data_IF_458070791790
#
_entry.id   IF_458070791790
#
_cell.length_a   1.000
_cell.length_b   1.000
_cell.length_c   1.000
_cell.angle_alpha   90.00
_cell.angle_beta   90.00
_cell.angle_gamma   90.00
#
_symmetry.space_group_name_H-M   'P 1'
#
loop_
_entity.id
_entity.type
_entity.pdbx_description
1 polymer ?
#
# COMPACT_ATOMS: atom_id res chain seq x y z
N UNK A 1 2.72 16.72 -16.25
CA UNK A 1 1.92 16.94 -14.45
C UNK A 1 2.75 18.36 -14.62
N UNK A 2 1.65 19.18 -13.80
CA UNK A 2 2.37 20.54 -13.28
C UNK A 2 1.97 20.31 -11.53
N UNK A 3 3.03 20.67 -10.86
CA UNK A 3 1.98 20.81 -9.24
C UNK A 3 3.20 22.42 -8.89
N UNK A 4 2.17 23.00 -7.65
CA UNK A 4 2.90 24.11 -7.19
C UNK A 4 2.45 23.65 -5.82
N UNK A 5 3.31 24.01 -4.79
CA UNK A 5 2.97 23.97 -3.26
C UNK A 5 3.82 25.09 -2.04
N UNK A 6 2.66 25.51 -1.40
CA UNK A 6 3.15 26.48 -0.45
C UNK A 6 2.97 26.28 1.12
N UNK A 7 3.90 26.60 1.79
CA UNK A 7 3.96 26.16 3.17
C UNK A 7 4.22 27.03 4.01
N UNK A 8 3.20 28.13 5.02
CA UNK A 8 3.50 28.67 6.11
C UNK A 8 3.53 28.02 7.21
N UNK A 9 4.45 28.26 8.18
CA UNK A 9 4.76 28.00 9.39
C UNK A 9 4.78 29.38 10.56
N UNK A 10 4.33 29.16 12.00
CA UNK A 10 4.37 30.30 12.63
C UNK A 10 3.96 30.27 13.85
N UNK A 11 4.83 30.56 14.60
CA UNK A 11 4.28 30.17 16.16
C UNK A 11 3.05 30.95 16.40
N UNK A 12 2.09 29.65 17.55
CA UNK A 12 0.72 30.32 17.77
C UNK A 12 0.88 29.72 19.14
N UNK A 13 0.30 30.84 20.23
CA UNK A 13 -0.42 30.51 21.79
C UNK A 13 0.26 29.28 22.68
N UNK A 14 1.66 29.77 22.39
CA UNK A 14 3.10 28.18 22.89
C UNK A 14 2.75 26.85 21.60
N UNK A 15 2.36 27.08 20.95
CA UNK A 15 2.17 25.99 19.74
C UNK A 15 2.78 26.15 18.25
N UNK A 16 3.31 25.30 17.62
CA UNK A 16 3.07 25.53 16.08
C UNK A 16 2.18 25.59 15.25
N UNK A 17 1.59 26.92 14.35
CA UNK A 17 0.43 26.64 13.41
C UNK A 17 1.01 26.51 12.70
N UNK A 18 0.95 25.70 11.16
CA UNK A 18 1.31 25.64 9.91
C UNK A 18 -0.15 25.64 9.02
N UNK A 19 -0.21 26.33 7.56
CA UNK A 19 -0.76 26.61 6.82
C UNK A 19 -0.44 26.35 5.36
N UNK A 20 -0.94 25.26 4.50
CA UNK A 20 -0.40 25.45 3.22
C UNK A 20 -1.83 25.04 2.53
N UNK A 21 -0.64 25.11 1.09
CA UNK A 21 -1.47 24.72 -0.19
C UNK A 21 -1.05 24.00 -1.03
N UNK A 22 -1.66 22.94 -2.24
CA UNK A 22 -1.10 22.34 -2.91
C UNK A 22 -1.63 22.17 -3.88
N UNK A 23 -1.60 22.36 -5.12
CA UNK A 23 -2.31 22.69 -6.51
C UNK A 23 -1.40 21.52 -7.46
N UNK A 24 -2.11 20.86 -8.23
CA UNK A 24 -1.41 19.79 -9.03
C UNK A 24 -2.51 19.82 -10.12
N UNK A 25 -1.90 19.11 -11.65
CA UNK A 25 -2.24 19.18 -12.72
C UNK A 25 -1.79 18.38 -13.72
N UNK A 26 -2.86 17.61 -13.76
CA UNK A 26 -2.09 16.51 -14.97
C UNK A 26 -3.02 16.27 -16.25
N UNK A 27 -2.44 16.31 -16.74
CA UNK A 27 -2.52 15.59 -18.30
C UNK A 27 -2.31 14.48 -19.12
N UNK A 28 -2.90 13.08 -19.11
CA UNK A 28 -2.33 12.13 -19.36
C UNK A 28 -2.70 11.54 -20.70
N UNK A 29 -2.33 11.44 -21.45
CA UNK A 29 -3.26 10.66 -22.96
C UNK A 29 -3.02 9.06 -22.89
N UNK A 30 -3.60 8.15 -23.30
CA UNK A 30 -3.69 6.99 -23.27
C UNK A 30 -4.07 6.19 -24.44
N UNK A 31 -3.09 5.99 -25.41
CA UNK A 31 -3.25 5.10 -26.55
C UNK A 31 -3.12 3.61 -26.55
N UNK A 32 -3.96 3.27 -26.87
CA UNK A 32 -4.13 1.53 -26.64
C UNK A 32 -4.12 1.25 -27.89
N UNK A 33 -3.32 0.40 -29.33
CA UNK A 33 -3.44 0.89 -30.25
C UNK A 33 -3.27 -1.35 -30.86
N UNK A 34 -4.82 -1.94 -30.96
CA UNK A 34 -4.19 -3.11 -31.65
C UNK A 34 -4.48 -3.48 -33.01
N UNK A 35 -3.35 -3.72 -33.69
CA UNK A 35 -3.42 -4.26 -34.98
C UNK A 35 -4.20 -4.90 -35.49
N UNK A 36 -4.20 -5.88 -34.55
CA UNK A 36 -5.05 -7.90 -35.17
C UNK A 36 -6.21 -7.90 -34.53
N UNK A 37 -6.81 -6.73 -33.95
CA UNK A 37 -8.16 -6.44 -33.49
C UNK A 37 -8.78 -7.29 -33.18
N UNK A 38 -8.26 -8.21 -32.05
CA UNK A 38 -9.20 -8.99 -31.02
C UNK A 38 -9.47 -8.27 -29.93
N UNK A 39 -9.01 -6.81 -29.48
CA UNK A 39 -9.63 -6.12 -28.68
C UNK A 39 -9.70 -4.89 -29.33
N UNK A 40 -10.80 -4.07 -28.86
CA UNK A 40 -11.03 -2.83 -29.57
C UNK A 40 -9.93 -2.08 -29.51
N UNK A 41 -8.95 -0.71 -29.97
CA UNK A 41 -8.06 -0.03 -30.06
C UNK A 41 -8.94 1.11 -29.29
N UNK A 42 -8.45 2.11 -28.52
CA UNK A 42 -8.97 3.23 -27.39
C UNK A 42 -7.96 4.30 -26.85
N UNK A 43 -8.84 5.13 -27.29
CA UNK A 43 -7.99 6.24 -27.39
C UNK A 43 -8.49 7.79 -26.36
N UNK A 44 -7.69 7.28 -25.11
CA UNK A 44 -8.31 8.13 -24.52
C UNK A 44 -7.80 9.10 -23.55
N UNK A 45 -7.97 10.34 -23.30
CA UNK A 45 -7.48 11.60 -22.34
C UNK A 45 -7.95 11.94 -20.79
N UNK A 46 -7.33 12.05 -19.84
CA UNK A 46 -7.59 12.40 -18.49
C UNK A 46 -6.66 13.45 -18.36
N UNK A 47 -7.72 14.79 -17.90
CA UNK A 47 -7.40 15.61 -17.16
C UNK A 47 -7.95 15.81 -15.83
N UNK A 48 -7.06 16.18 -15.13
CA UNK A 48 -6.95 16.23 -13.25
C UNK A 48 -6.70 17.07 -12.73
N UNK A 49 -7.22 17.85 -12.32
CA UNK A 49 -7.22 19.27 -11.59
C UNK A 49 -7.23 18.53 -10.04
N UNK A 50 -6.05 18.74 -9.05
CA UNK A 50 -6.74 18.81 -7.81
C UNK A 50 -5.55 19.94 -6.70
N UNK A 51 -7.06 20.29 -6.27
CA UNK A 51 -6.58 21.62 -5.65
C UNK A 51 -6.79 21.00 -3.91
N UNK A 52 -5.87 21.43 -3.18
CA UNK A 52 -5.67 20.85 -1.45
C UNK A 52 -5.29 22.58 -0.50
N UNK A 53 -5.92 22.22 0.21
CA UNK A 53 -5.79 23.28 1.29
C UNK A 53 -5.47 22.44 2.91
N UNK A 54 -4.86 23.20 4.03
CA UNK A 54 -4.62 22.04 5.09
C UNK A 54 -4.27 23.29 6.16
N UNK A 55 -4.32 22.93 7.23
CA UNK A 55 -4.38 23.55 8.40
C UNK A 55 -3.67 22.45 9.43
N UNK A 56 -2.54 23.12 10.03
CA UNK A 56 -2.50 21.94 11.20
C UNK A 56 -2.05 22.82 12.46
N UNK A 57 -2.22 22.68 13.49
CA UNK A 57 -1.66 22.59 14.69
C UNK A 57 -0.71 22.16 16.31
N UNK A 58 0.14 22.26 16.25
CA UNK A 58 0.89 21.00 16.98
C UNK A 58 1.31 21.98 18.37
N UNK A 59 1.09 21.37 19.97
CA UNK A 59 1.34 22.26 20.95
C UNK A 59 1.78 20.82 21.59
N UNK A 60 2.70 21.16 22.38
CA UNK A 60 2.93 20.81 23.30
C UNK A 60 2.73 20.28 25.21
N UNK A 61 2.24 19.96 26.19
CA UNK A 61 1.99 20.12 27.06
C UNK A 61 2.62 19.42 28.31
N UNK A 62 2.69 19.60 29.64
CA UNK A 62 4.00 19.23 30.39
C UNK A 62 3.14 17.45 30.56
N UNK A 63 1.70 17.49 29.98
CA UNK A 63 0.92 15.75 30.20
C UNK A 63 1.38 15.12 28.99
N UNK A 64 1.37 15.81 27.77
CA UNK A 64 1.89 15.15 26.61
C UNK A 64 1.30 16.28 25.73
N UNK A 65 1.70 15.84 24.23
CA UNK A 65 1.65 16.69 22.97
C UNK A 65 0.45 16.15 21.95
N UNK A 66 -0.45 17.29 21.24
CA UNK A 66 -1.24 17.47 20.72
C UNK A 66 -0.76 17.56 19.43
N UNK A 67 -1.38 17.09 18.46
CA UNK A 67 -1.69 17.75 16.56
C UNK A 67 -2.88 17.32 16.40
N UNK A 68 -3.36 18.60 15.80
CA UNK A 68 -4.43 18.62 15.11
C UNK A 68 -4.28 19.08 13.99
N UNK A 69 -5.34 18.26 13.20
CA UNK A 69 -4.94 18.80 11.13
C UNK A 69 -6.44 19.16 10.96
N UNK A 70 -6.27 20.00 9.63
CA UNK A 70 -7.77 19.76 8.91
C UNK A 70 -7.16 19.79 7.49
N UNK A 71 -7.25 18.95 6.57
CA UNK A 71 -7.48 18.99 4.94
C UNK A 71 -8.74 19.03 3.86
N UNK A 72 -8.60 20.14 3.35
CA UNK A 72 -10.05 19.76 2.49
C UNK A 72 -8.93 19.24 0.86
N UNK A 73 -9.74 18.95 0.21
CA UNK A 73 -9.39 18.64 -1.13
C UNK A 73 -10.59 18.65 -1.92
N UNK A 74 -10.28 19.51 -3.07
CA UNK A 74 -11.05 19.74 -3.96
C UNK A 74 -10.75 19.01 -5.11
N UNK A 75 -10.95 17.65 -6.12
CA UNK A 75 -10.43 17.21 -7.42
C UNK A 75 -11.51 17.14 -8.11
N UNK A 76 -11.05 17.91 -9.65
CA UNK A 76 -12.15 17.51 -11.07
C UNK A 76 -11.23 17.04 -11.91
N UNK A 77 -11.91 15.64 -12.18
CA UNK A 77 -11.67 15.15 -12.92
C UNK A 77 -12.27 14.83 -14.42
N UNK A 78 -11.83 15.04 -15.41
CA UNK A 78 -12.73 15.17 -16.60
C UNK A 78 -11.79 13.93 -17.54
N UNK A 79 -12.77 13.26 -18.70
CA UNK A 79 -12.45 11.68 -18.99
C UNK A 79 -12.55 11.94 -20.50
N UNK A 80 -11.90 11.79 -21.56
CA UNK A 80 -12.07 11.96 -22.53
C UNK A 80 -11.53 10.56 -23.64
N UNK A 81 -12.80 10.48 -24.44
CA UNK A 81 -12.99 9.16 -25.11
C UNK A 81 -12.55 9.59 -26.79
N UNK A 82 -11.82 9.30 -27.69
CA UNK A 82 -11.80 9.63 -28.92
C UNK A 82 -11.86 11.47 -29.47
N UNK A 83 -11.19 11.96 -28.41
CA UNK A 83 -11.66 13.58 -28.23
C UNK A 83 -12.71 13.93 -27.62
N UNK A 84 -13.70 13.14 -27.14
CA UNK A 84 -14.80 13.65 -26.83
C UNK A 84 -15.30 13.36 -25.18
N UNK A 85 -15.41 14.35 -24.36
CA UNK A 85 -15.71 14.53 -23.18
C UNK A 85 -17.14 13.73 -22.52
N UNK A 86 -16.57 12.71 -21.87
CA UNK A 86 -17.89 11.85 -21.45
C UNK A 86 -18.01 12.19 -19.95
N UNK A 87 -19.22 12.44 -19.88
CA UNK A 87 -19.68 13.41 -18.70
C UNK A 87 -20.15 12.03 -17.61
N UNK A 88 -20.56 11.21 -18.11
CA UNK A 88 -20.44 9.99 -16.96
C UNK A 88 -19.48 9.27 -16.34
N UNK A 89 -17.98 9.80 -16.72
CA UNK A 89 -16.85 9.34 -16.28
C UNK A 89 -16.28 10.32 -15.74
N UNK A 90 -16.90 11.68 -15.84
CA UNK A 90 -16.38 12.88 -15.19
C UNK A 90 -16.85 13.15 -14.07
N UNK A 91 -16.04 13.53 -13.27
CA UNK A 91 -15.92 13.95 -11.33
C UNK A 91 -15.93 14.86 -11.35
N UNK A 92 -16.27 15.68 -10.26
CA UNK A 92 -15.72 16.54 -9.15
C UNK A 92 -15.67 15.39 -7.44
N UNK A 93 -14.76 16.05 -6.85
CA UNK A 93 -14.54 15.11 -5.33
C UNK A 93 -14.44 16.49 -4.24
N UNK A 94 -15.19 16.69 -3.14
CA UNK A 94 -14.94 17.22 -2.16
C UNK A 94 -14.93 16.71 -1.15
N UNK A 95 -13.54 16.53 -0.38
CA UNK A 95 -13.67 15.99 1.35
C UNK A 95 -12.55 16.52 1.92
N UNK A 96 -13.24 16.52 3.07
CA UNK A 96 -12.62 16.92 4.54
C UNK A 96 -11.80 15.36 5.24
N UNK A 97 -10.54 15.98 5.50
CA UNK A 97 -9.70 14.76 6.03
C UNK A 97 -8.74 15.63 7.33
N UNK A 98 -9.92 15.15 8.75
CA UNK A 98 -9.36 15.34 9.59
C UNK A 98 -7.86 14.33 10.13
N UNK A 99 -7.17 14.82 11.19
CA UNK A 99 -5.96 14.09 11.58
C UNK A 99 -6.04 15.23 12.99
N UNK A 100 -6.39 14.42 14.10
CA UNK A 100 -6.30 14.47 15.46
C UNK A 100 -5.08 13.23 16.32
N UNK A 101 -3.96 13.82 16.50
CA UNK A 101 -3.62 12.98 17.67
C UNK A 101 -3.28 13.18 18.80
N UNK A 102 -2.75 12.60 19.70
CA UNK A 102 -2.44 13.09 21.58
C UNK A 102 -1.45 11.95 21.93
N UNK A 103 0.21 12.65 22.04
CA UNK A 103 0.99 11.72 22.45
C UNK A 103 1.32 11.83 23.90
N UNK A 104 1.65 11.13 24.28
CA UNK A 104 1.85 11.10 26.04
C UNK A 104 3.03 9.95 26.64
N UNK A 105 3.35 9.93 27.81
CA UNK A 105 4.28 9.36 28.42
C UNK A 105 3.72 8.76 29.45
N UNK A 106 2.99 7.05 29.93
CA UNK A 106 2.64 6.53 30.51
C UNK A 106 3.34 5.48 31.69
N UNK A 107 3.90 6.30 32.32
CA UNK A 107 5.16 5.78 33.43
C UNK A 107 6.28 5.77 32.33
N UNK A 108 6.50 4.10 31.95
CA UNK A 108 8.07 4.25 30.56
C UNK A 108 7.64 4.36 29.88
N UNK A 109 6.29 3.84 28.86
CA UNK A 109 5.69 3.21 27.96
C UNK A 109 5.20 4.51 27.01
N UNK A 110 5.84 4.95 26.04
CA UNK A 110 5.75 5.87 25.20
C UNK A 110 4.24 5.69 24.71
N UNK A 111 2.87 6.36 24.58
CA UNK A 111 1.81 6.32 23.69
C UNK A 111 1.25 7.11 22.87
N UNK A 112 0.70 6.64 22.11
CA UNK A 112 0.13 8.03 20.90
C UNK A 112 -1.23 6.98 20.64
N UNK A 113 -2.64 8.05 20.86
CA UNK A 113 -3.46 7.83 19.99
C UNK A 113 -4.06 8.80 19.24
N UNK A 114 -4.69 8.16 17.91
CA UNK A 114 -4.32 8.91 16.95
C UNK A 114 -5.58 8.31 15.87
N UNK A 115 -6.64 9.58 15.29
CA UNK A 115 -7.60 9.22 14.19
C UNK A 115 -6.79 10.27 12.93
N UNK A 116 -7.31 9.24 11.86
CA UNK A 116 -6.81 9.71 10.84
C UNK A 116 -8.06 9.78 9.66
N UNK A 117 -8.15 10.60 8.91
CA UNK A 117 -9.29 10.28 7.48
C UNK A 117 -8.05 10.75 6.31
N UNK A 118 -7.88 9.98 5.11
CA UNK A 118 -7.24 9.54 4.27
C UNK A 118 -8.06 9.20 2.99
N UNK A 119 -7.33 9.75 1.81
CA UNK A 119 -7.97 9.15 0.32
C UNK A 119 -6.99 8.20 -0.06
N UNK A 120 -7.21 7.29 -0.90
CA UNK A 120 -6.48 6.34 -1.64
C UNK A 120 -7.07 6.78 -3.02
N UNK A 121 -6.37 6.93 -4.34
CA UNK A 121 -6.62 7.30 -5.41
C UNK A 121 -6.50 6.14 -6.38
N UNK A 122 -7.38 5.84 -6.87
CA UNK A 122 -7.46 4.94 -8.20
C UNK A 122 -6.06 5.07 -8.96
N UNK A 123 -5.18 4.16 -9.86
CA UNK A 123 -4.16 4.88 -10.51
C UNK A 123 -4.83 4.81 -11.88
N UNK A 124 -3.98 5.66 -12.60
CA UNK A 124 -4.73 6.00 -14.15
C UNK A 124 -5.11 4.89 -15.07
N UNK A 125 -3.84 3.48 -14.91
CA UNK A 125 -4.12 2.55 -15.24
C UNK A 125 -5.40 1.74 -15.02
N UNK A 126 -5.89 1.73 -13.77
CA UNK A 126 -7.05 1.52 -13.13
C UNK A 126 -8.47 2.48 -13.99
N UNK A 127 -7.64 3.87 -14.19
CA UNK A 127 -9.15 4.73 -14.62
C UNK A 127 -9.11 4.42 -16.13
N UNK A 128 -7.99 3.78 -17.16
CA UNK A 128 -8.25 3.52 -18.54
C UNK A 128 -9.28 2.73 -18.77
N UNK A 129 -9.55 2.76 -20.02
CA UNK A 129 -10.91 2.00 -20.98
C UNK A 129 -10.19 0.85 -21.70
N UNK A 130 -8.65 1.21 -21.47
CA UNK A 130 -8.21 -0.27 -22.44
C UNK A 130 -8.89 -1.68 -22.24
N UNK A 131 -8.66 -2.10 -22.88
CA UNK A 131 -9.21 -3.90 -22.71
C UNK A 131 -7.67 -4.24 -23.11
N UNK A 132 -7.43 -4.82 -22.02
CA UNK A 132 -6.32 -6.18 -22.26
C UNK A 132 -6.37 -7.48 -22.79
N UNK A 133 -5.85 -8.25 -23.89
CA UNK A 133 -6.02 -9.39 -23.81
C UNK A 133 -4.55 -10.06 -23.25
N UNK A 134 -5.12 -11.00 -21.73
CA UNK A 134 -4.44 -11.45 -20.87
C UNK A 134 -4.17 -12.83 -21.46
N UNK A 135 -5.04 -13.88 -21.77
CA UNK A 135 -5.13 -15.38 -22.25
C UNK A 135 -6.57 -15.51 -23.00
N UNK A 136 -6.47 -16.54 -24.12
CA UNK A 136 -7.98 -17.05 -24.45
C UNK A 136 -9.46 -16.70 -23.71
N UNK A 137 -9.19 -16.71 -22.66
CA UNK A 137 -10.66 -17.13 -21.52
C UNK A 137 -10.41 -15.79 -20.90
N UNK A 138 -9.83 -14.65 -20.83
CA UNK A 138 -9.33 -13.40 -19.79
C UNK A 138 -9.19 -12.23 -20.51
N UNK A 139 -10.09 -11.11 -20.11
CA UNK A 139 -9.72 -10.10 -20.64
C UNK A 139 -9.49 -9.38 -19.79
N UNK A 140 -8.87 -8.23 -19.56
CA UNK A 140 -8.77 -7.47 -18.50
C UNK A 140 -9.02 -5.76 -18.88
N UNK A 141 -9.95 -5.09 -18.17
CA UNK A 141 -9.63 -3.70 -18.38
C UNK A 141 -9.80 -2.54 -16.77
N UNK A 142 -9.30 -1.65 -17.58
CA UNK A 142 -9.52 -0.84 -16.36
C UNK A 142 -10.75 -0.05 -15.93
N UNK A 143 -11.51 1.09 -15.33
CA UNK A 143 -12.56 1.38 -15.39
C UNK A 143 -12.85 2.68 -14.61
N UNK A 144 -12.75 3.43 -15.74
CA UNK A 144 -13.31 5.19 -15.47
C UNK A 144 -13.71 5.97 -14.26
N UNK A 145 -14.94 4.40 -13.99
CA UNK A 145 -15.87 4.91 -13.27
C UNK A 145 -15.33 5.07 -11.62
N UNK A 146 -14.15 4.62 -11.39
CA UNK A 146 -13.87 4.50 -10.07
C UNK A 146 -13.78 5.89 -9.49
N UNK A 147 -14.58 5.77 -7.92
CA UNK A 147 -13.75 6.66 -7.18
C UNK A 147 -12.85 6.95 -5.77
N UNK A 148 -12.32 7.65 -5.69
CA UNK A 148 -11.41 7.86 -4.20
C UNK A 148 -11.77 6.63 -3.73
N UNK A 149 -10.91 5.45 -2.52
CA UNK A 149 -10.70 4.85 -1.48
C UNK A 149 -11.30 5.98 -0.39
N UNK A 150 -11.58 6.00 0.81
CA UNK A 150 -11.59 7.01 1.67
C UNK A 150 -11.59 5.78 3.34
N UNK A 151 -10.33 6.34 3.81
CA UNK A 151 -9.68 5.35 4.98
C UNK A 151 -10.05 6.54 6.60
N UNK A 152 -11.21 6.04 7.11
CA UNK A 152 -11.00 6.13 8.74
C UNK A 152 -10.38 5.50 9.48
N UNK A 153 -9.37 5.90 10.19
CA UNK A 153 -8.42 4.84 10.56
C UNK A 153 -7.83 5.82 12.55
N UNK A 154 -8.21 4.74 13.22
CA UNK A 154 -8.35 4.90 15.08
C UNK A 154 -7.51 4.09 15.50
N UNK A 155 -5.57 4.76 15.36
CA UNK A 155 -4.92 3.75 16.49
C UNK A 155 -4.38 4.16 17.23
N UNK A 156 -4.17 3.19 18.32
CA UNK A 156 -3.49 3.30 19.78
C UNK A 156 -2.21 2.51 19.12
N UNK A 157 -0.96 3.59 19.76
CA UNK A 157 0.28 2.61 19.35
C UNK A 157 1.03 3.21 20.57
N UNK A 158 2.06 2.37 21.27
CA UNK A 158 2.61 1.99 22.48
C UNK A 158 4.11 1.31 22.32
N UNK A 159 5.36 2.16 22.56
CA UNK A 159 6.17 2.37 22.47
C UNK A 159 6.88 1.82 23.97
N UNK A 160 7.84 0.34 24.27
CA UNK A 160 9.19 0.68 25.55
C UNK A 160 10.22 0.10 25.31
N UNK A 161 11.07 0.41 25.71
CA UNK A 161 12.46 -0.01 25.28
C UNK A 161 12.09 -0.71 23.48
N UNK A 162 12.37 -1.85 23.67
CA UNK A 162 12.86 -2.55 22.61
C UNK A 162 11.69 -3.05 21.91
N UNK A 163 10.62 -2.98 22.31
CA UNK A 163 9.06 -3.42 22.68
C UNK A 163 8.10 -2.22 21.61
N UNK A 164 7.37 -2.56 20.79
CA UNK A 164 6.58 -1.59 20.27
C UNK A 164 4.93 -2.50 19.48
N UNK A 165 3.98 -1.68 19.83
CA UNK A 165 3.25 -2.38 19.29
C UNK A 165 2.01 -1.16 18.63
N UNK A 166 1.02 -1.58 18.11
CA UNK A 166 0.44 -0.89 17.40
C UNK A 166 -1.25 -1.81 17.25
N UNK A 167 -2.36 -1.03 17.61
CA UNK A 167 -3.80 -1.68 17.58
C UNK A 167 -4.48 -0.76 17.13
N UNK A 168 -4.67 -0.99 15.40
CA UNK A 168 -5.75 -0.12 14.64
C UNK A 168 -7.40 -0.91 14.19
N UNK A 169 -7.99 0.21 14.29
CA UNK A 169 -9.52 -0.09 13.99
C UNK A 169 -9.34 1.03 12.62
N UNK A 170 -9.86 0.52 11.32
CA UNK A 170 -10.05 1.00 10.10
C UNK A 170 -12.07 0.55 9.84
N UNK A 171 -12.61 1.77 9.18
CA UNK A 171 -13.63 1.69 8.35
C UNK A 171 -13.17 2.43 6.94
N UNK A 172 -13.05 1.94 5.73
CA UNK A 172 -13.28 1.92 4.46
C UNK A 172 -14.38 2.24 3.45
N UNK A 173 -14.75 2.92 2.90
CA UNK A 173 -15.45 3.67 2.29
C UNK A 173 -15.11 3.27 0.87
N UNK A 174 -16.01 2.98 -0.14
CA UNK A 174 -15.43 2.80 -1.94
C UNK A 174 -14.30 2.02 -1.98
N UNK A 175 -14.15 0.74 -1.49
CA UNK A 175 -12.83 0.30 -1.34
C UNK A 175 -12.77 -0.48 -2.83
N UNK A 176 -11.60 -0.07 -3.71
CA UNK A 176 -11.20 -0.96 -4.76
C UNK A 176 -11.39 -2.10 -4.65
N UNK A 177 -12.05 -2.80 -5.27
CA UNK A 177 -11.98 -4.56 -5.22
C UNK A 177 -11.43 -4.91 -6.69
N UNK A 178 -10.63 -5.57 -7.12
CA UNK A 178 -10.39 -6.43 -7.95
C UNK A 178 -11.96 -7.03 -8.78
N UNK A 179 -12.05 -7.44 -9.55
CA UNK A 179 -13.64 -8.08 -9.77
C UNK A 179 -13.32 -9.04 -10.83
N UNK A 180 -14.08 -9.86 -11.02
CA UNK A 180 -13.86 -10.65 -12.01
C UNK A 180 -15.90 -10.89 -12.78
N UNK A 181 -15.87 -10.76 -13.81
CA UNK A 181 -17.65 -10.88 -14.51
C UNK A 181 -16.92 -11.65 -15.61
N UNK A 182 -18.49 -12.55 -15.63
CA UNK A 182 -18.57 -12.92 -17.34
C UNK A 182 -19.02 -12.12 -18.32
N UNK A 183 -18.01 -12.50 -19.49
CA UNK A 183 -18.52 -11.58 -20.95
C UNK A 183 -20.01 -11.96 -21.59
N UNK A 184 -20.99 -11.25 -22.00
CA UNK A 184 -22.06 -11.73 -22.89
C UNK A 184 -22.42 -12.93 -21.94
N UNK A 185 -23.19 -13.40 -20.97
CA UNK A 185 -23.42 -14.97 -20.47
C UNK A 185 -22.51 -16.20 -21.23
N UNK A 186 -21.24 -15.83 -22.13
CA UNK A 186 -19.77 -16.82 -22.40
C UNK A 186 -19.78 -17.29 -21.05
N UNK A 187 -19.93 -18.32 -20.42
CA UNK A 187 -19.24 -18.93 -19.38
C UNK A 187 -17.40 -19.30 -19.95
N UNK A 188 -17.01 -19.03 -21.09
CA UNK A 188 -15.59 -19.38 -21.10
C UNK A 188 -14.63 -18.10 -21.40
N UNK A 189 -15.33 -16.94 -21.35
CA UNK A 189 -14.93 -16.23 -21.79
C UNK A 189 -15.20 -14.53 -20.21
N UNK A 190 -13.79 -14.42 -19.65
CA UNK A 190 -13.88 -13.33 -18.45
C UNK A 190 -13.37 -12.10 -18.26
N UNK A 191 -14.37 -10.94 -17.95
CA UNK A 191 -13.70 -9.74 -17.65
C UNK A 191 -13.20 -9.23 -16.44
N UNK A 192 -11.94 -9.25 -16.27
CA UNK A 192 -11.31 -8.71 -15.01
C UNK A 192 -11.59 -7.41 -14.97
N UNK A 193 -11.75 -6.79 -13.85
CA UNK A 193 -11.74 -5.27 -13.62
C UNK A 193 -11.79 -5.01 -12.65
N UNK A 194 -11.73 -3.45 -11.97
CA UNK A 194 -11.56 -2.63 -10.72
C UNK A 194 -13.17 -2.49 -10.45
N UNK A 195 -13.63 -2.10 -9.40
CA UNK A 195 -15.34 -1.93 -9.15
C UNK A 195 -14.96 -1.03 -7.60
N UNK A 196 -15.45 -0.06 -7.17
CA UNK A 196 -15.75 0.11 -6.04
C UNK A 196 -16.53 -0.44 -5.07
N UNK A 197 -16.53 -1.15 -3.99
CA UNK A 197 -17.68 -1.88 -3.05
C UNK A 197 -18.28 -0.78 -2.61
N UNK A 198 -19.56 -0.43 -2.49
CA UNK A 198 -20.21 0.34 -2.16
C UNK A 198 -20.50 0.42 -0.33
N UNK A 199 -20.68 -0.75 0.27
CA UNK A 199 -20.91 -0.86 1.66
C UNK A 199 -18.73 -0.26 2.72
N UNK A 200 -19.21 0.02 3.45
CA UNK A 200 -17.93 0.46 4.47
C UNK A 200 -17.51 -1.08 4.91
N UNK A 201 -16.67 -1.18 4.97
CA UNK A 201 -15.67 -2.24 5.45
C UNK A 201 -14.73 -1.80 6.50
N UNK A 202 -15.27 -2.93 7.73
CA UNK A 202 -14.86 -2.43 8.84
C UNK A 202 -13.28 -3.49 8.99
N UNK A 203 -11.98 -2.85 9.73
CA UNK A 203 -11.18 -4.11 9.73
C UNK A 203 -10.39 -3.40 10.87
N UNK A 204 -10.18 -4.55 11.89
CA UNK A 204 -9.33 -4.67 12.87
C UNK A 204 -7.49 -4.75 12.22
N UNK A 205 -6.35 -4.71 12.74
CA UNK A 205 -5.24 -4.81 12.53
C UNK A 205 -4.31 -4.84 14.12
N UNK A 206 -3.63 -5.49 15.00
CA UNK A 206 -3.05 -5.37 15.53
C UNK A 206 -1.43 -6.06 15.38
N UNK A 207 -0.38 -5.16 15.48
CA UNK A 207 0.87 -5.80 15.77
C UNK A 207 1.80 -5.71 17.09
N UNK A 208 2.83 -6.54 17.03
CA UNK A 208 3.78 -6.15 18.02
C UNK A 208 4.99 -6.37 17.45
N UNK A 209 6.12 -6.03 17.94
CA UNK A 209 7.00 -5.96 16.88
C UNK A 209 8.48 -6.08 18.62
N UNK A 210 9.51 -6.57 18.43
CA UNK A 210 10.83 -6.48 19.44
C UNK A 210 11.89 -6.52 18.52
N UNK A 211 13.05 -5.61 19.10
CA UNK A 211 14.10 -5.27 18.52
C UNK A 211 14.88 -5.41 19.29
N UNK A 212 15.23 -5.91 20.01
CA UNK A 212 16.42 -6.05 21.07
C UNK A 212 18.12 -6.03 20.43
N UNK A 213 18.71 -5.93 21.42
CA UNK A 213 20.25 -5.09 20.40
C UNK A 213 20.73 -6.38 21.74
N UNK A 214 21.61 -7.65 21.82
CA UNK A 214 22.00 -8.50 22.55
C UNK A 214 23.55 -8.59 22.23
N UNK A 215 24.50 -8.26 22.17
CA UNK A 215 25.93 -8.05 21.84
C UNK A 215 26.12 -7.68 20.61
N UNK A 216 26.38 -8.66 19.70
CA UNK A 216 26.60 -9.03 18.55
C UNK A 216 25.50 -9.36 17.54
N UNK A 217 24.23 -9.91 18.34
CA UNK A 217 23.01 -10.13 17.78
C UNK A 217 22.21 -8.57 17.77
N UNK A 218 21.28 -8.44 16.98
CA UNK A 218 20.43 -7.80 16.71
C UNK A 218 18.89 -8.28 15.61
N UNK A 219 18.34 -9.51 16.90
CA UNK A 219 17.07 -9.96 16.31
C UNK A 219 15.87 -8.75 15.99
N UNK A 220 14.81 -9.21 15.37
CA UNK A 220 13.94 -8.30 15.37
C UNK A 220 12.64 -9.03 14.88
N UNK A 221 11.73 -9.28 16.51
CA UNK A 221 10.48 -10.13 15.56
C UNK A 221 8.98 -9.53 15.75
N UNK A 222 8.42 -9.63 14.61
CA UNK A 222 7.37 -8.82 14.24
C UNK A 222 6.66 -10.04 14.32
N UNK A 223 5.21 -9.85 15.08
CA UNK A 223 3.80 -10.64 14.90
C UNK A 223 2.45 -9.55 14.58
N UNK A 224 1.62 -10.41 13.51
CA UNK A 224 0.57 -9.60 13.72
C UNK A 224 -0.88 -10.25 13.34
N UNK A 225 -2.23 -9.65 13.26
CA UNK A 225 -2.90 -9.81 13.11
C UNK A 225 -4.30 -8.99 12.47
N UNK A 226 -4.73 -9.05 11.25
CA UNK A 226 -5.28 -8.43 10.48
C UNK A 226 -7.01 -9.22 10.39
N UNK A 227 -7.96 -8.98 10.65
CA UNK A 227 -9.49 -9.18 10.59
C UNK A 227 -10.39 -8.00 9.80
N UNK A 228 -10.91 -8.64 8.67
CA UNK A 228 -12.04 -7.74 7.41
C UNK A 228 -13.57 -8.19 8.28
N UNK A 229 -14.43 -7.35 7.73
CA UNK A 229 -15.22 -7.77 7.51
C UNK A 229 -15.98 -7.20 6.21
N UNK A 230 -16.18 -8.63 5.63
CA UNK A 230 -16.53 -7.66 3.76
C UNK A 230 -17.28 -9.61 3.61
N UNK A 231 -18.65 -8.89 3.23
CA UNK A 231 -19.37 -10.30 2.77
C UNK A 231 -19.54 -9.64 1.36
N UNK A 232 -19.57 -10.10 0.21
CA UNK A 232 -19.99 -10.08 -1.10
C UNK A 232 -21.05 -10.87 -1.69
N UNK A 233 -21.41 -10.63 -3.03
CA UNK A 233 -22.37 -11.39 -3.44
C UNK A 233 -21.08 -12.58 -4.46
N UNK A 234 -21.84 -13.77 -4.11
CA UNK A 234 -20.98 -15.14 -4.55
C UNK A 234 -22.30 -16.26 -4.75
N UNK A 235 -22.36 -15.98 -6.38
CA UNK A 235 -23.48 -17.34 -6.56
C UNK A 235 -24.70 -16.74 -6.66
N UNK A 236 -25.10 -15.66 -6.06
CA UNK A 236 -26.32 -15.48 -5.45
C UNK A 236 -26.62 -15.65 -4.03
N UNK A 237 -25.40 -16.15 -3.41
CA UNK A 237 -25.58 -16.24 -1.93
C UNK A 237 -24.48 -15.05 -1.68
N UNK A 238 -24.59 -14.44 0.18
CA UNK A 238 -23.80 -14.15 0.27
C UNK A 238 -22.46 -14.66 0.56
N UNK A 239 -21.46 -14.29 0.57
CA UNK A 239 -19.86 -14.80 1.81
C UNK A 239 -19.36 -13.86 2.28
N UNK A 240 -19.38 -14.66 3.42
CA UNK A 240 -18.66 -13.37 4.16
C UNK A 240 -17.11 -13.16 4.29
N UNK A 241 -15.87 -12.82 4.46
CA UNK A 241 -14.57 -12.86 4.49
C UNK A 241 -14.20 -12.47 5.45
N UNK A 242 -14.01 -13.13 6.68
CA UNK A 242 -13.90 -12.15 8.06
C UNK A 242 -12.70 -13.49 8.45
N UNK A 243 -12.54 -14.44 7.91
CA UNK A 243 -11.58 -15.20 8.37
C UNK A 243 -10.17 -14.13 8.91
N UNK A 244 -9.78 -13.88 10.04
CA UNK A 244 -8.26 -13.46 10.10
C UNK A 244 -6.68 -13.98 9.98
N UNK A 245 -6.48 -13.11 9.17
CA UNK A 245 -4.87 -14.30 8.81
C UNK A 245 -3.51 -13.58 9.17
N UNK A 246 -2.68 -14.22 9.74
CA UNK A 246 -1.98 -13.92 11.31
C UNK A 246 -0.05 -13.80 10.33
N UNK A 247 0.18 -12.68 10.73
CA UNK A 247 1.76 -12.80 10.23
C UNK A 247 3.16 -12.90 11.27
N UNK A 248 3.83 -13.48 10.99
CA UNK A 248 5.20 -13.24 11.14
C UNK A 248 6.38 -13.34 10.92
N UNK A 249 7.20 -12.26 11.41
CA UNK A 249 8.73 -12.06 10.91
C UNK A 249 9.73 -12.35 11.94
N UNK A 250 10.94 -12.93 11.67
CA UNK A 250 12.04 -13.06 12.38
C UNK A 250 13.16 -12.80 11.46
N UNK A 251 13.54 -11.28 11.93
CA UNK A 251 14.60 -10.87 10.67
C UNK A 251 16.05 -11.19 12.00
N UNK A 252 16.91 -11.72 11.74
CA UNK A 252 18.00 -11.55 12.74
C UNK A 252 19.72 -10.89 11.84
N UNK A 253 20.42 -10.26 12.56
CA UNK A 253 21.60 -9.95 11.83
C UNK A 253 22.79 -9.98 12.46
N UNK A 254 23.68 -10.96 12.99
CA UNK A 254 25.10 -11.10 13.72
C UNK A 254 25.80 -10.46 12.81
N UNK A 255 26.50 -9.21 13.81
CA UNK A 255 28.12 -8.79 13.41
C UNK A 255 29.01 -9.63 14.50
N UNK A 256 29.64 -9.79 13.68
CA UNK A 256 31.06 -11.11 14.29
C UNK A 256 32.50 -10.36 13.92
N UNK A 257 33.03 -10.47 14.61
CA UNK A 257 34.65 -10.26 14.15
C UNK A 257 35.42 -10.50 13.13
N UNK A 258 36.16 -9.65 12.59
CA UNK A 258 36.84 -9.58 11.36
C UNK A 258 36.07 -9.42 9.64
N UNK A 259 34.47 -8.66 10.39
CA UNK A 259 34.06 -7.88 9.32
C UNK A 259 33.29 -8.82 8.56
N UNK A 260 32.35 -9.71 9.55
CA UNK A 260 31.43 -11.10 8.90
C UNK A 260 30.66 -10.13 9.89
N UNK A 261 28.98 -10.68 8.52
CA UNK A 261 27.88 -10.47 9.07
C UNK A 261 27.45 -11.44 8.68
N UNK A 262 26.29 -12.36 9.38
CA UNK A 262 25.71 -13.23 9.03
C UNK A 262 23.52 -12.77 9.29
N UNK A 263 23.19 -12.79 8.52
CA UNK A 263 21.30 -12.21 8.24
C UNK A 263 20.67 -13.25 8.09
N UNK A 264 19.67 -13.78 8.76
CA UNK A 264 18.66 -14.94 8.74
C UNK A 264 17.28 -14.07 8.71
N UNK A 265 16.49 -13.67 7.30
CA UNK A 265 15.15 -13.24 7.53
C UNK A 265 13.97 -14.42 6.79
N UNK A 266 13.13 -14.81 7.81
CA UNK A 266 12.20 -15.05 7.39
C UNK A 266 10.71 -14.47 8.00
N UNK A 267 9.72 -15.13 7.00
CA UNK A 267 8.39 -14.73 7.29
C UNK A 267 7.40 -16.17 7.16
N UNK A 268 6.31 -15.66 7.21
CA UNK A 268 5.28 -16.48 7.22
C UNK A 268 3.96 -15.80 7.33
N UNK A 269 2.80 -16.24 6.54
CA UNK A 269 1.24 -16.15 7.27
C UNK A 269 0.84 -16.97 6.73
N UNK A 270 -0.29 -16.95 7.83
CA UNK A 270 -1.22 -18.06 7.67
C UNK A 270 -2.29 -17.67 6.54
N UNK A 271 -3.28 -18.88 6.33
CA UNK A 271 -4.19 -18.87 5.43
C UNK A 271 -5.29 -17.64 6.26
N UNK A 272 -6.47 -17.40 5.68
CA UNK A 272 -7.28 -15.94 5.98
C UNK A 272 -7.54 -15.06 4.81
N UNK A 273 -8.68 -14.15 4.85
CA UNK A 273 -9.03 -13.36 4.37
C UNK A 273 -8.63 -11.93 4.09
N UNK A 274 -8.42 -11.58 2.54
CA UNK A 274 -8.11 -9.77 2.48
C UNK A 274 -8.83 -9.48 1.39
N UNK A 275 -9.35 -8.78 1.40
CA UNK A 275 -10.73 -7.93 0.56
C UNK A 275 -11.43 -9.22 -0.07
N UNK A 276 -11.59 -9.75 -1.12
CA UNK A 276 -12.13 -10.62 -1.87
C UNK A 276 -11.67 -11.31 -2.06
N UNK A 277 -10.27 -11.58 -1.58
CA UNK A 277 -9.68 -12.62 -1.67
C UNK A 277 -8.73 -13.24 -0.49
N UNK A 278 -9.19 -15.15 -0.36
CA UNK A 278 -8.82 -15.98 0.78
C UNK A 278 -7.31 -16.52 0.17
N UNK A 279 -6.45 -16.43 1.12
CA UNK A 279 -5.19 -16.87 0.95
C UNK A 279 -5.66 -18.37 1.73
N UNK A 280 -5.50 -19.70 0.44
CA UNK A 280 -6.02 -20.76 0.98
C UNK A 280 -5.03 -21.38 1.89
N UNK A 281 -3.93 -21.45 1.51
CA UNK A 281 -3.11 -21.62 2.43
C UNK A 281 -1.85 -21.13 3.28
N UNK A 282 -1.50 -21.49 4.40
CA UNK A 282 -0.25 -20.69 5.15
C UNK A 282 1.13 -20.33 3.81
N UNK A 283 1.93 -20.08 4.04
CA UNK A 283 3.19 -19.72 3.04
C UNK A 283 4.50 -19.10 4.10
N UNK A 284 5.51 -19.15 3.65
CA UNK A 284 6.41 -17.99 4.29
C UNK A 284 7.53 -18.70 3.33
N UNK A 285 9.00 -18.24 3.72
CA UNK A 285 10.30 -18.23 3.55
C UNK A 285 11.40 -17.60 4.04
N UNK A 286 12.15 -18.19 3.91
CA UNK A 286 13.69 -18.17 4.90
C UNK A 286 14.64 -17.89 3.94
N UNK A 287 15.79 -16.79 4.07
CA UNK A 287 16.19 -16.37 3.51
C UNK A 287 17.92 -15.95 4.45
N UNK A 288 18.79 -16.93 4.02
CA UNK A 288 20.09 -16.78 4.97
C UNK A 288 21.37 -15.91 4.15
N UNK A 289 21.88 -15.56 4.52
CA UNK A 289 23.36 -14.72 4.11
C UNK A 289 24.23 -14.64 5.05
N UNK A 290 25.33 -14.39 4.35
CA UNK A 290 26.80 -14.34 4.99
C UNK A 290 27.70 -13.44 4.12
N UNK A 291 28.05 -12.13 4.45
CA UNK A 291 28.34 -11.44 4.21
C UNK A 291 30.39 -11.18 4.91
N UNK A 292 31.11 -11.07 4.33
CA UNK A 292 32.51 -10.62 4.52
C UNK A 292 32.95 -9.48 3.97
N UNK A 293 33.04 -8.50 4.69
CA UNK A 293 33.52 -6.90 4.56
C UNK A 293 35.12 -6.97 4.81
N UNK A 294 36.35 -6.28 3.49
CA UNK A 294 37.49 -6.26 3.15
C UNK A 294 37.43 -4.93 3.15
N UNK A 295 39.05 -4.15 2.93
CA UNK A 295 39.64 -3.25 2.73
C UNK A 295 38.81 -2.14 3.69
N UNK A 296 38.71 -1.92 5.12
CA UNK A 296 38.03 -0.89 5.22
C UNK A 296 36.14 -0.80 4.77
N UNK A 297 35.75 -1.95 4.50
CA UNK A 297 34.15 -1.71 3.95
C UNK A 297 33.80 -1.27 2.40
N UNK A 298 35.87 -1.08 1.95
CA UNK A 298 35.23 -1.10 0.38
C UNK A 298 34.78 -2.19 -0.59
N UNK A 299 35.50 -3.12 -0.17
CA UNK A 299 35.32 -4.39 -0.86
C UNK A 299 33.93 -5.27 0.30
N UNK A 300 33.64 -5.53 -0.51
CA UNK A 300 32.17 -7.01 -0.02
C UNK A 300 31.90 -7.88 -0.72
N UNK A 301 31.75 -9.38 -0.10
CA UNK A 301 31.34 -10.31 -0.90
C UNK A 301 30.47 -11.10 0.27
N UNK A 302 29.58 -11.44 -0.50
CA UNK A 302 28.12 -11.89 -0.37
C UNK A 302 27.40 -13.24 -0.75
N UNK A 303 27.13 -14.07 0.10
CA UNK A 303 26.88 -15.38 -0.14
C UNK A 303 25.06 -15.39 0.08
N UNK A 304 24.22 -15.86 -0.52
CA UNK A 304 22.89 -15.38 0.04
C UNK A 304 21.81 -16.52 -0.55
N UNK A 305 21.18 -17.06 0.09
CA UNK A 305 19.87 -18.30 -0.32
C UNK A 305 18.67 -17.35 0.81
N UNK A 306 18.05 -17.22 -1.23
CA UNK A 306 16.22 -16.69 -0.94
C UNK A 306 15.86 -17.93 -0.92
N UNK A 307 14.44 -18.36 0.19
CA UNK A 307 13.61 -19.15 0.32
C UNK A 307 14.48 -20.46 0.07
N UNK A 308 15.30 -20.86 1.10
CA UNK A 308 16.31 -21.64 1.00
C UNK A 308 15.08 -23.41 1.34
N UNK A 309 14.23 -23.31 2.12
CA UNK A 309 13.34 -24.64 1.94
C UNK A 309 12.01 -24.58 0.81
N UNK A 310 12.11 -23.35 -0.37
CA UNK A 310 11.05 -23.44 -1.70
C UNK A 310 9.46 -23.62 -1.01
N UNK A 311 9.90 -22.94 0.22
CA UNK A 311 8.42 -22.69 0.58
C UNK A 311 7.34 -21.64 0.47
N UNK A 312 7.76 -20.52 -0.22
CA UNK A 312 6.93 -19.41 -0.88
C UNK A 312 6.07 -19.44 -2.16
N UNK A 313 5.02 -20.74 -1.93
CA UNK A 313 4.33 -20.65 -2.33
C UNK A 313 3.11 -20.50 -2.10
N UNK A 314 2.29 -19.63 -3.08
CA UNK A 314 0.80 -19.23 -3.00
C UNK A 314 0.00 -19.59 -3.45
N UNK A 315 -1.51 -20.02 -3.00
CA UNK A 315 -2.61 -20.14 -3.62
C UNK A 315 -3.51 -19.41 -2.60
N UNK A 316 -4.65 -19.00 -3.71
CA UNK A 316 -5.90 -17.93 -2.95
C UNK A 316 -7.01 -18.44 -4.01
N UNK A 317 -7.94 -17.78 -3.46
CA UNK A 317 -9.70 -18.13 -3.95
C UNK A 317 -9.77 -16.45 -4.08
N UNK A 318 -10.28 -16.07 -5.24
CA UNK A 318 -11.23 -14.96 -5.71
C UNK A 318 -12.40 -15.57 -5.98
N UNK A 319 -13.41 -14.13 -4.77
CA UNK A 319 -14.84 -14.44 -4.90
C UNK A 319 -15.62 -12.89 -5.03
N UNK A 320 -16.68 -12.87 -6.44
CA UNK A 320 -16.75 -11.75 -7.35
C UNK A 320 -18.12 -12.18 -8.25
N UNK A 321 -19.01 -11.99 -7.58
CA UNK A 321 -20.55 -12.45 -8.31
C UNK A 321 -20.45 -13.44 -8.54
N UNK A 322 -20.61 -13.68 -10.07
CA UNK A 322 -20.90 -15.60 -10.60
C UNK A 322 -19.55 -15.73 -10.67
N UNK A 323 -18.73 -15.00 -10.76
CA UNK A 323 -17.20 -15.35 -10.72
C UNK A 323 -16.85 -16.00 -10.05
N UNK A 324 -15.22 -16.83 -9.80
CA UNK A 324 -14.35 -17.90 -8.66
C UNK A 324 -13.56 -17.72 -9.65
N UNK A 325 -12.26 -17.67 -8.83
CA UNK A 325 -11.10 -17.72 -9.72
C UNK A 325 -9.81 -18.88 -8.10
N UNK A 326 -9.45 -19.74 -8.72
CA UNK A 326 -8.91 -20.38 -7.89
C UNK A 326 -7.15 -20.09 -8.90
N UNK A 327 -6.26 -19.60 -8.10
CA UNK A 327 -5.30 -19.60 -8.58
C UNK A 327 -4.09 -19.85 -7.61
N UNK A 328 -3.37 -20.54 -8.17
CA UNK A 328 -1.90 -21.64 -7.50
C UNK A 328 -0.41 -20.85 -8.38
N UNK A 329 0.00 -20.00 -7.38
CA UNK A 329 1.25 -19.71 -7.73
C UNK A 329 2.66 -21.07 -6.98
N UNK A 330 3.08 -21.07 -7.92
CA UNK A 330 4.56 -21.84 -7.80
C UNK A 330 5.45 -21.41 -8.69
N UNK A 331 5.92 -20.47 -8.51
CA UNK A 331 6.95 -19.22 -8.67
C UNK A 331 8.42 -20.11 -8.23
N UNK A 332 9.45 -20.32 -8.67
CA UNK A 332 10.89 -20.82 -8.36
C UNK A 332 11.79 -19.10 -7.87
N UNK A 333 11.11 -19.35 -6.68
CA UNK A 333 11.88 -18.01 -5.70
C UNK A 333 13.06 -18.38 -4.95
N UNK A 334 13.44 -19.90 -5.04
CA UNK A 334 14.85 -20.58 -4.29
C UNK A 334 15.70 -20.15 -5.27
N UNK A 335 17.12 -19.43 -4.49
CA UNK A 335 18.02 -18.57 -5.34
C UNK A 335 18.88 -18.82 -4.56
N UNK A 336 20.48 -19.11 -5.14
CA UNK A 336 21.60 -19.23 -4.61
C UNK A 336 22.53 -17.62 -5.15
N UNK A 337 22.86 -16.94 -4.35
CA UNK A 337 23.61 -15.97 -5.12
C UNK A 337 25.27 -15.36 -4.59
N UNK A 338 25.86 -14.89 -5.44
CA UNK A 338 27.04 -14.49 -5.00
C UNK A 338 26.98 -12.73 -4.74
N UNK A 339 27.70 -12.18 -4.32
CA UNK A 339 27.76 -10.76 -4.94
C UNK A 339 28.63 -10.12 -4.57
N UNK A 340 29.41 -9.46 -5.05
CA UNK A 340 30.58 -8.84 -4.92
C UNK A 340 30.31 -6.92 -5.01
N UNK A 341 30.71 -6.32 -4.25
CA UNK A 341 30.52 -5.09 -3.89
C UNK A 341 31.99 -3.78 -3.56
N UNK A 342 32.42 -3.83 -4.45
CA UNK A 342 33.49 -2.62 -4.58
C UNK A 342 33.11 -1.06 -4.40
N UNK A 343 32.87 -0.05 -3.73
CA UNK A 343 32.88 0.86 -3.13
C UNK A 343 33.98 2.42 -4.04
N UNK A 344 33.84 2.75 -4.85
CA UNK A 344 34.86 3.34 -5.27
C UNK A 344 34.38 5.16 -5.06
N UNK A 345 34.82 6.03 -4.86
CA UNK A 345 34.39 7.41 -4.95
C UNK A 345 33.25 7.81 -4.51
N UNK A 346 32.27 7.78 -3.42
CA UNK A 346 31.28 7.69 -2.82
C UNK A 346 30.77 9.06 -2.52
N UNK A 347 29.77 9.80 -3.44
CA UNK A 347 29.63 11.16 -3.76
C UNK A 347 28.13 10.82 -2.09
N UNK A 348 28.07 11.54 -1.49
CA UNK A 348 27.26 11.87 -0.60
C UNK A 348 26.08 12.60 -1.25
N UNK A 349 25.13 11.78 -1.68
CA UNK A 349 23.48 11.89 -2.23
C UNK A 349 22.80 12.81 -1.16
N UNK A 350 22.91 13.95 -1.78
CA UNK A 350 21.64 15.37 -0.37
C UNK A 350 19.93 14.62 -0.44
N UNK A 351 19.07 14.36 0.09
CA UNK A 351 17.66 13.62 0.45
C UNK A 351 17.42 15.54 0.39
N UNK A 352 15.98 15.07 -0.69
CA UNK A 352 15.61 16.16 -1.08
C UNK A 352 14.08 16.56 -0.91
N UNK A 353 13.94 15.40 0.12
CA UNK A 353 12.55 15.87 0.49
C UNK A 353 11.41 15.22 0.05
N UNK A 354 10.10 15.16 0.08
CA UNK A 354 9.13 14.79 -1.20
C UNK A 354 8.58 16.22 -1.92
N UNK A 355 8.85 16.36 -3.06
CA UNK A 355 8.29 17.56 -3.89
C UNK A 355 6.96 17.65 -4.24
N UNK A 356 6.21 18.70 -4.54
CA UNK A 356 5.23 18.80 -4.92
C UNK A 356 4.38 18.14 -5.75
N UNK A 357 3.10 17.35 -5.50
CA UNK A 357 2.93 16.61 -6.83
C UNK A 357 3.39 14.81 -6.68
N UNK A 358 4.22 14.86 -5.62
CA UNK A 358 4.80 13.16 -5.26
C UNK A 358 3.81 11.90 -5.51
N UNK A 359 2.40 12.32 -4.85
CA UNK A 359 1.38 12.03 -4.86
C UNK A 359 0.40 11.47 -6.07
N UNK A 360 0.67 12.39 -6.84
CA UNK A 360 0.09 11.93 -8.61
C UNK A 360 1.04 11.37 -9.22
N UNK A 361 2.67 11.44 -9.42
CA UNK A 361 3.68 10.85 -9.97
C UNK A 361 3.23 9.40 -9.72
N UNK A 362 3.09 8.46 -8.20
CA UNK A 362 2.95 7.53 -7.48
C UNK A 362 1.77 6.41 -8.18
N UNK A 363 1.03 7.20 -9.13
CA UNK A 363 -0.51 6.64 -9.56
C UNK A 363 0.31 6.67 -11.75
N UNK A 364 1.04 6.84 -11.84
CA UNK A 364 1.42 6.76 -13.34
C UNK A 364 1.95 5.50 -13.53
#
# INVERSE_FOLDING_TARGET
LAAGKLTLSMPLGGGTFAVGSEVTYTHRNDDYINEENYVPSSFSKIEELNATGYAEYNRSFPWGDWSLGLRYEHVKFDYYEDDKHIDEQSRTFDNFFPNISFSTKLGAVQTQLSYTAKTQRPSYSQLSNNVYYSDRFTLQKGNPTLRPTIIHDLTLSGAWRFLQMSLSYSQTKDLILFWGELVNDDASLTMLSNRNWDESIPMFTAFLSATPKIGCWSPMLSVGVQKQWLTVDYFKVQKTLDNPFFTASFNNTWELPLGFMIGLDSYIQSAGATQNIYNDKTYGYVNLSVRKSFLNDALSVELKGNDIFNTNKISYSMYSGDYYLYQKSAWDRQEFAVTVRYKFNTAKSKYKGTGAGDSQKNRM
#
